data_IF_229155759539
#
_entry.id   IF_229155759539
#
_cell.length_a   1.000
_cell.length_b   1.000
_cell.length_c   1.000
_cell.angle_alpha   90.00
_cell.angle_beta   90.00
_cell.angle_gamma   90.00
#
_symmetry.space_group_name_H-M   'P 1'
#
loop_
_entity.id
_entity.type
_entity.pdbx_description
1 polymer ?
#
# COMPACT_ATOMS: atom_id res chain seq x y z
N UNK A 1 -40.25 -24.41 6.01
CA UNK A 1 -39.13 -25.08 7.06
C UNK A 1 -37.67 -25.47 6.00
N UNK A 2 -37.60 -25.72 5.01
CA UNK A 2 -36.21 -26.12 4.16
C UNK A 2 -35.93 -24.36 3.60
N UNK A 3 -36.90 -23.68 3.30
CA UNK A 3 -36.41 -22.23 3.31
C UNK A 3 -35.62 -21.28 4.09
N UNK A 4 -35.86 -21.42 5.51
CA UNK A 4 -34.95 -20.88 6.59
C UNK A 4 -33.62 -21.20 6.77
N UNK A 5 -33.66 -22.56 6.10
CA UNK A 5 -32.12 -23.68 6.11
C UNK A 5 -31.44 -22.90 5.35
N UNK A 6 -31.86 -23.07 3.92
CA UNK A 6 -31.25 -22.77 2.82
C UNK A 6 -30.23 -20.97 3.06
N UNK A 7 -31.30 -20.22 3.78
CA UNK A 7 -31.19 -18.72 4.31
C UNK A 7 -29.67 -18.73 4.78
N UNK A 8 -29.97 -19.99 6.22
CA UNK A 8 -29.16 -19.56 6.80
C UNK A 8 -27.36 -20.42 6.16
N UNK A 9 -27.77 -21.07 5.69
CA UNK A 9 -26.17 -22.02 4.65
C UNK A 9 -26.10 -20.53 3.77
N UNK A 10 -26.63 -19.47 2.93
CA UNK A 10 -26.23 -19.08 2.35
C UNK A 10 -25.41 -17.74 3.28
N UNK A 11 -25.87 -17.53 3.94
CA UNK A 11 -25.43 -16.49 5.44
C UNK A 11 -24.14 -16.67 5.83
N UNK A 12 -23.89 -17.96 6.05
CA UNK A 12 -22.69 -18.45 6.57
C UNK A 12 -21.51 -18.65 5.32
N UNK A 13 -21.84 -18.85 4.19
CA UNK A 13 -21.35 -18.44 3.00
C UNK A 13 -20.48 -17.53 2.52
N UNK A 14 -21.39 -16.76 2.73
CA UNK A 14 -21.17 -15.00 2.45
C UNK A 14 -20.21 -14.36 3.64
N UNK A 15 -19.98 -14.96 4.75
CA UNK A 15 -19.56 -14.56 6.00
C UNK A 15 -17.83 -14.60 5.82
N UNK A 16 -18.00 -16.23 5.01
CA UNK A 16 -16.56 -17.00 4.83
C UNK A 16 -15.91 -16.20 3.64
N UNK A 17 -16.38 -15.41 2.52
CA UNK A 17 -16.10 -14.88 1.12
C UNK A 17 -15.71 -13.12 1.59
N UNK A 18 -15.82 -13.03 2.77
CA UNK A 18 -15.12 -11.38 3.25
C UNK A 18 -14.35 -11.40 4.53
N UNK A 19 -13.16 -12.09 4.21
CA UNK A 19 -11.79 -12.36 4.49
C UNK A 19 -11.02 -11.12 3.51
N UNK A 20 -10.81 -9.96 3.93
CA UNK A 20 -9.60 -8.76 2.90
C UNK A 20 -8.75 -8.95 3.89
N UNK A 21 -7.07 -9.12 3.05
CA UNK A 21 -6.36 -8.25 3.37
C UNK A 21 -6.22 -7.34 3.05
N UNK A 22 -5.58 -6.51 4.03
CA UNK A 22 -4.84 -4.82 3.95
C UNK A 22 -4.56 -4.75 2.68
N UNK A 23 -4.41 -3.45 1.85
CA UNK A 23 -3.51 -3.13 0.64
C UNK A 23 -2.52 -2.68 1.33
N UNK A 24 -1.63 -2.74 0.71
CA UNK A 24 0.05 -1.94 0.87
C UNK A 24 0.03 -0.98 -0.25
N UNK A 25 0.44 0.80 0.29
CA UNK A 25 0.25 1.45 -0.05
C UNK A 25 1.89 2.08 -0.45
N UNK A 26 2.45 2.00 -1.54
CA UNK A 26 3.53 2.28 -2.18
C UNK A 26 3.67 3.61 -2.78
N UNK A 27 4.27 4.66 -2.51
CA UNK A 27 4.77 5.62 -2.85
C UNK A 27 6.40 5.32 -4.08
N UNK A 28 6.19 6.13 -5.07
CA UNK A 28 7.65 6.08 -5.93
C UNK A 28 7.65 6.78 -6.76
N UNK A 29 8.82 7.29 -6.91
CA UNK A 29 9.11 8.59 -7.94
C UNK A 29 9.90 8.18 -9.05
N UNK A 30 9.87 6.59 -9.06
CA UNK A 30 10.18 6.35 -10.64
C UNK A 30 8.86 5.79 -11.88
N UNK A 31 8.99 7.49 -12.03
CA UNK A 31 7.30 7.44 -12.63
C UNK A 31 7.43 7.24 -14.31
N UNK A 32 8.47 7.23 -15.17
CA UNK A 32 8.88 6.64 -16.16
C UNK A 32 8.15 5.48 -16.84
N UNK A 33 6.91 5.30 -17.78
CA UNK A 33 6.41 4.82 -18.35
C UNK A 33 6.72 3.42 -18.33
N UNK A 34 7.81 2.88 -18.32
CA UNK A 34 8.47 1.95 -18.57
C UNK A 34 8.75 1.24 -17.03
N UNK A 35 9.19 2.25 -16.35
CA UNK A 35 9.47 1.75 -14.67
C UNK A 35 8.00 1.93 -14.39
N UNK A 36 7.14 2.64 -14.14
CA UNK A 36 5.83 2.05 -13.65
C UNK A 36 4.79 0.43 -14.16
N UNK A 37 5.13 0.15 -15.61
CA UNK A 37 4.99 -0.88 -15.66
C UNK A 37 5.68 -1.97 -15.49
N UNK A 38 7.13 -1.74 -15.02
CA UNK A 38 7.57 -2.93 -14.52
C UNK A 38 7.50 -3.26 -12.70
N UNK A 39 6.91 -2.09 -12.33
CA UNK A 39 6.35 -2.12 -10.68
C UNK A 39 5.35 -2.68 -10.31
N UNK A 40 4.39 -2.39 -11.76
CA UNK A 40 3.11 -2.70 -11.88
C UNK A 40 3.23 -4.15 -11.68
N UNK A 41 3.99 -5.06 -12.54
CA UNK A 41 4.25 -6.52 -12.85
C UNK A 41 4.74 -6.86 -11.60
N UNK A 42 5.56 -6.43 -11.04
CA UNK A 42 6.24 -6.85 -9.60
C UNK A 42 4.85 -7.16 -8.79
N UNK A 43 4.09 -5.91 -8.63
CA UNK A 43 3.10 -5.52 -7.34
C UNK A 43 1.99 -6.80 -7.68
N UNK A 44 1.77 -6.94 -8.83
CA UNK A 44 1.11 -8.14 -9.72
C UNK A 44 1.22 -9.95 -9.22
N UNK A 45 2.52 -10.00 -9.27
CA UNK A 45 4.02 -11.19 -9.02
C UNK A 45 3.51 -10.98 -7.97
N UNK A 46 3.68 -10.21 -6.59
CA UNK A 46 3.64 -10.32 -4.93
C UNK A 46 2.25 -10.65 -4.79
N UNK A 47 1.34 -10.19 -5.31
CA UNK A 47 0.05 -10.50 -5.06
C UNK A 47 -0.53 -11.84 -5.58
N UNK A 48 -0.23 -12.56 -6.70
CA UNK A 48 -0.43 -13.53 -6.70
C UNK A 48 0.11 -14.52 -5.13
N UNK A 49 1.25 -14.06 -5.13
CA UNK A 49 2.36 -15.29 -3.85
C UNK A 49 1.41 -14.68 -2.76
N UNK A 50 1.39 -14.05 -2.30
CA UNK A 50 0.83 -13.35 -1.09
C UNK A 50 -0.40 -13.20 -0.43
N UNK A 51 -1.45 -12.92 -1.87
CA UNK A 51 -2.94 -12.17 -1.85
C UNK A 51 -2.67 -11.20 -1.21
N UNK A 52 -1.70 -10.54 -1.08
CA UNK A 52 -1.51 -9.19 -0.75
C UNK A 52 -1.44 -7.92 -1.58
N UNK A 53 -2.55 -7.25 -2.00
CA UNK A 53 -2.55 -6.56 -3.19
C UNK A 53 -1.38 -5.05 -2.71
N UNK A 54 -0.69 -4.70 -3.76
CA UNK A 54 0.15 -3.67 -3.85
C UNK A 54 -0.20 -2.13 -4.69
N UNK A 55 -0.35 -1.40 -3.81
CA UNK A 55 -1.19 -0.22 -4.93
C UNK A 55 0.60 0.50 -5.39
N UNK A 56 0.49 0.79 -6.25
CA UNK A 56 2.00 1.29 -6.64
C UNK A 56 1.24 2.81 -7.24
N UNK A 57 1.58 4.02 -6.30
CA UNK A 57 1.11 5.36 -6.80
C UNK A 57 2.26 6.11 -6.87
N UNK A 58 2.62 6.67 -8.50
CA UNK A 58 3.24 7.91 -8.55
C UNK A 58 3.52 8.92 -8.02
N UNK A 59 4.52 10.01 -7.88
CA UNK A 59 4.32 10.77 -7.12
C UNK A 59 5.71 12.00 -7.49
N UNK A 60 5.74 12.50 -8.46
CA UNK A 60 6.87 13.48 -9.05
C UNK A 60 8.10 13.56 -7.82
N UNK A 61 9.00 13.95 -8.08
CA UNK A 61 9.94 14.13 -7.31
C UNK A 61 9.61 15.35 -6.49
N UNK A 62 9.27 16.48 -7.33
CA UNK A 62 9.59 18.03 -6.80
C UNK A 62 8.16 17.72 -5.64
N UNK A 63 7.34 17.22 -5.89
CA UNK A 63 6.51 17.26 -4.69
C UNK A 63 6.20 16.18 -3.78
N UNK A 64 7.11 15.51 -3.69
CA UNK A 64 7.73 14.35 -2.52
C UNK A 64 7.90 15.01 -1.43
N UNK A 65 8.08 15.98 -0.87
CA UNK A 65 8.45 16.33 0.19
C UNK A 65 7.07 17.12 0.47
N UNK A 66 6.51 18.13 0.02
CA UNK A 66 5.32 18.77 0.25
C UNK A 66 4.04 17.36 0.62
N UNK A 67 3.98 16.57 -0.49
CA UNK A 67 3.06 15.35 -0.11
C UNK A 67 3.51 14.78 1.06
N UNK A 68 4.41 14.19 1.38
CA UNK A 68 5.02 13.24 2.37
C UNK A 68 4.66 14.30 3.79
N UNK A 69 4.87 15.31 3.73
CA UNK A 69 4.28 16.37 4.92
C UNK A 69 3.14 16.89 4.99
N UNK A 70 2.42 16.76 4.14
CA UNK A 70 0.68 17.24 4.05
C UNK A 70 0.22 15.16 4.98
N UNK A 71 0.74 14.13 4.25
CA UNK A 71 0.30 12.84 4.58
C UNK A 71 0.28 12.34 6.09
N UNK A 72 1.77 13.02 6.89
CA UNK A 72 2.13 12.72 7.91
C UNK A 72 1.60 13.35 8.92
N UNK A 73 0.97 15.01 8.27
CA UNK A 73 0.13 15.69 9.58
C UNK A 73 -1.41 15.49 9.62
N UNK A 74 -1.71 14.38 8.27
CA UNK A 74 -3.18 13.99 8.31
C UNK A 74 -3.43 12.53 8.79
N UNK A 75 -2.57 11.82 9.69
CA UNK A 75 -2.23 10.51 9.34
C UNK A 75 -1.83 9.40 8.40
N UNK A 76 -2.19 10.02 7.27
CA UNK A 76 -2.48 9.30 5.79
C UNK A 76 -0.83 8.65 5.28
N UNK A 77 -0.10 8.58 5.89
CA UNK A 77 1.71 8.09 4.81
C UNK A 77 1.46 6.31 4.40
N UNK A 78 1.75 6.23 2.62
CA UNK A 78 1.86 5.17 2.55
C UNK A 78 2.43 4.23 3.66
N UNK A 79 2.57 2.81 3.15
CA UNK A 79 3.20 2.03 4.30
C UNK A 79 4.75 1.88 3.63
N UNK A 80 5.22 2.71 1.89
CA UNK A 80 6.41 2.25 1.36
C UNK A 80 6.60 3.36 0.42
N UNK A 81 7.44 4.10 0.71
CA UNK A 81 8.30 4.89 0.15
C UNK A 81 9.64 4.92 -0.57
N UNK A 82 9.39 5.17 -1.76
CA UNK A 82 10.81 4.89 -2.94
C UNK A 82 11.05 6.56 -2.76
N UNK A 83 12.22 6.96 -2.34
CA UNK A 83 12.74 7.78 -2.23
C UNK A 83 14.14 8.15 -2.52
N UNK A 84 15.15 9.60 -2.85
CA UNK A 84 15.99 10.22 -2.71
C UNK A 84 16.75 10.04 -1.62
N UNK A 85 18.18 10.21 -1.49
CA UNK A 85 18.85 10.06 -0.12
C UNK A 85 18.68 11.29 0.98
N UNK A 86 18.20 12.23 0.22
CA UNK A 86 18.34 13.87 0.65
C UNK A 86 17.18 13.93 1.59
N UNK A 87 15.98 13.14 1.96
CA UNK A 87 14.82 12.72 2.63
C UNK A 87 15.07 11.52 4.12
N UNK A 88 16.08 11.01 3.94
CA UNK A 88 16.56 10.28 4.91
C UNK A 88 16.41 10.13 6.59
N UNK A 89 17.45 11.30 6.43
CA UNK A 89 17.81 12.00 7.81
C UNK A 89 16.38 12.80 8.36
N UNK A 90 16.33 13.89 7.67
CA UNK A 90 14.74 14.31 7.86
C UNK A 90 13.78 13.47 8.10
N UNK A 91 13.53 12.67 7.84
CA UNK A 91 12.40 12.00 7.70
C UNK A 91 12.26 11.08 8.88
N UNK A 92 13.36 10.69 9.00
CA UNK A 92 14.05 9.91 10.18
C UNK A 92 13.57 10.39 11.79
N UNK A 93 14.36 11.97 11.29
CA UNK A 93 14.03 12.84 12.99
C UNK A 93 12.49 13.25 12.83
N UNK A 94 11.58 13.55 12.36
CA UNK A 94 10.72 13.74 11.89
C UNK A 94 9.63 12.31 12.22
N UNK A 95 10.22 11.18 12.45
CA UNK A 95 9.26 10.35 12.33
C UNK A 95 8.42 9.61 11.50
N UNK A 96 8.99 10.26 10.13
CA UNK A 96 8.07 9.91 9.13
C UNK A 96 8.03 8.32 8.64
N UNK A 97 9.29 7.83 8.91
CA UNK A 97 10.52 6.53 8.81
C UNK A 97 10.31 6.09 9.70
N UNK A 98 10.01 4.23 9.96
CA UNK A 98 9.76 3.48 10.52
C UNK A 98 11.42 3.31 10.84
N UNK A 99 12.40 3.15 11.60
CA UNK A 99 14.01 3.45 11.49
C UNK A 99 14.67 1.92 11.54
N UNK A 100 13.90 1.04 12.56
CA UNK A 100 13.72 -0.27 13.10
C UNK A 100 13.66 -0.96 12.07
N UNK A 101 12.81 -0.77 11.39
CA UNK A 101 12.16 -1.52 9.98
C UNK A 101 13.48 -1.66 8.70
N UNK A 102 14.04 -0.12 8.70
CA UNK A 102 15.06 0.69 7.66
C UNK A 102 16.19 0.13 8.08
N UNK A 103 17.15 -0.42 9.54
CA UNK A 103 17.94 -1.06 9.89
C UNK A 103 18.35 -2.46 9.66
#
# INVERSE_FOLDING_TARGET
MIRKIIVSIFALVFLITNTSFADIKFWTTEVQPARMAKQEEMAKAFEAKTGIKVEVIPIEEKDLGTRATAAAAAGDLPDVIYHTLQYVLPWAEAGILDVDANN
#
